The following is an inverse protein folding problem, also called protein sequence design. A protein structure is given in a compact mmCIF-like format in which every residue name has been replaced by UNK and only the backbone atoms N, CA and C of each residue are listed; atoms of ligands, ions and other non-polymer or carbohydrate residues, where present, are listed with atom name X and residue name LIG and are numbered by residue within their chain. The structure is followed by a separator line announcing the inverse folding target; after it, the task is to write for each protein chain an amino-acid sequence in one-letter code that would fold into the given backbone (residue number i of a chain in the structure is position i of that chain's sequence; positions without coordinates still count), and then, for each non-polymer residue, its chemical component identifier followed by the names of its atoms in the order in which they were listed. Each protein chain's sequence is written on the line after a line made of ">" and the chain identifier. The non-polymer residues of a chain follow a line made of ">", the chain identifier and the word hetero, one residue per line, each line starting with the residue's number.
data_IF_559522507058
#
_entry.id   IF_559522507058
#
_cell.length_a   1.000
_cell.length_b   1.000
_cell.length_c   1.000
_cell.angle_alpha   90.00
_cell.angle_beta   90.00
_cell.angle_gamma   90.00
#
_symmetry.space_group_name_H-M   'P 1'
#
loop_
_entity.id
_entity.type
_entity.pdbx_description
1 polymer ?
#
# COMPACT_ATOMS: atom_id res chain seq x y z
N UNK A 1 2.19 -2.98 -26.02
CA UNK A 1 2.22 -2.75 -24.22
C UNK A 1 3.08 -1.11 -24.60
N UNK A 2 3.17 -0.21 -23.67
CA UNK A 2 4.07 0.64 -23.36
C UNK A 2 5.22 0.28 -22.85
N UNK A 3 6.14 0.95 -22.87
CA UNK A 3 7.54 0.74 -22.51
C UNK A 3 7.11 1.57 -20.89
N UNK A 4 7.90 0.75 -19.84
CA UNK A 4 7.78 1.27 -18.74
C UNK A 4 9.17 1.52 -18.17
N UNK A 5 9.10 2.67 -17.23
CA UNK A 5 10.12 2.68 -16.48
C UNK A 5 9.67 2.88 -14.84
N UNK A 6 11.03 2.70 -13.85
CA UNK A 6 10.43 2.45 -12.15
C UNK A 6 11.44 3.43 -11.59
N UNK A 7 10.81 3.91 -10.71
CA UNK A 7 12.00 4.71 -9.82
C UNK A 7 11.56 4.78 -8.66
N UNK A 8 12.07 4.12 -7.29
CA UNK A 8 12.40 4.93 -6.02
C UNK A 8 12.03 6.01 -5.16
N UNK A 9 11.11 6.42 -4.70
CA UNK A 9 10.68 7.34 -3.80
C UNK A 9 10.49 7.64 -2.75
N UNK A 10 10.94 8.51 -1.99
CA UNK A 10 10.28 8.56 -0.82
C UNK A 10 9.37 9.65 -0.36
N UNK A 11 8.46 9.41 0.49
CA UNK A 11 7.36 10.40 1.06
C UNK A 11 7.92 10.53 2.79
N UNK A 12 7.91 11.81 2.85
CA UNK A 12 7.87 12.83 3.73
C UNK A 12 6.55 12.79 4.53
N UNK A 13 6.53 12.22 5.70
CA UNK A 13 5.06 12.52 5.99
C UNK A 13 5.11 13.58 7.59
N UNK A 14 4.05 14.05 8.00
CA UNK A 14 4.28 15.43 9.01
C UNK A 14 4.96 14.58 9.79
N UNK A 15 5.08 13.99 10.95
CA UNK A 15 5.89 13.77 11.61
C UNK A 15 7.41 13.40 11.42
N UNK A 16 7.60 13.60 10.11
CA UNK A 16 9.21 13.68 9.72
C UNK A 16 9.62 12.05 9.21
N UNK A 17 8.95 10.99 9.61
CA UNK A 17 9.22 9.67 9.20
C UNK A 17 9.02 9.57 7.32
N UNK A 18 9.83 8.58 6.97
CA UNK A 18 9.73 8.62 5.51
C UNK A 18 9.37 7.46 4.89
N UNK A 19 8.82 7.20 4.60
CA UNK A 19 8.16 6.12 3.58
C UNK A 19 8.73 5.69 2.50
N UNK A 20 9.08 4.60 2.04
CA UNK A 20 9.70 4.73 0.30
C UNK A 20 8.54 3.60 -0.30
N UNK A 21 8.71 4.22 -1.55
CA UNK A 21 7.65 3.21 -2.66
C UNK A 21 8.81 3.26 -3.50
N UNK A 22 8.39 2.35 -4.85
CA UNK A 22 8.68 1.71 -6.00
C UNK A 22 7.27 2.22 -6.67
N UNK A 23 7.83 3.15 -8.21
CA UNK A 23 6.58 3.52 -8.73
C UNK A 23 7.46 3.02 -10.00
N UNK A 24 5.94 2.34 -10.95
CA UNK A 24 6.42 2.12 -12.13
C UNK A 24 5.37 2.56 -13.14
N UNK A 25 5.82 3.31 -14.45
CA UNK A 25 5.24 4.25 -15.14
C UNK A 25 5.28 4.13 -16.66
N UNK A 26 4.48 4.41 -17.25
CA UNK A 26 4.75 4.63 -18.90
C UNK A 26 6.00 5.58 -19.10
N UNK A 27 7.03 5.49 -20.09
CA UNK A 27 8.43 6.05 -20.45
C UNK A 27 7.63 7.33 -21.06
N UNK A 28 6.28 7.02 -21.92
CA UNK A 28 5.83 7.61 -22.58
C UNK A 28 5.13 9.45 -22.00
N UNK A 29 5.00 10.76 -22.59
CA UNK A 29 4.31 11.66 -22.19
C UNK A 29 3.12 11.74 -22.01
N UNK A 30 2.17 11.44 -20.70
CA UNK A 30 1.12 11.17 -21.05
C UNK A 30 0.57 11.88 -19.39
N UNK A 31 -0.91 11.62 -19.02
CA UNK A 31 -1.37 11.97 -17.32
C UNK A 31 -1.98 10.58 -17.43
N UNK A 32 -1.62 9.81 -16.30
CA UNK A 32 -2.04 8.77 -15.79
C UNK A 32 -2.76 8.53 -14.70
N UNK A 33 -3.47 7.51 -14.75
CA UNK A 33 -4.42 7.45 -13.29
C UNK A 33 -3.38 6.66 -12.43
N UNK A 34 -3.79 6.61 -11.38
CA UNK A 34 -2.71 5.74 -10.08
C UNK A 34 -3.13 5.01 -9.45
N UNK A 35 -2.48 3.81 -9.31
CA UNK A 35 -2.98 2.56 -8.63
C UNK A 35 -1.63 2.59 -7.54
N UNK A 36 -2.33 2.08 -6.13
CA UNK A 36 -1.48 2.19 -5.11
C UNK A 36 -1.88 1.03 -4.38
N UNK A 37 -0.73 0.59 -3.90
CA UNK A 37 -0.70 -1.08 -2.83
C UNK A 37 0.29 -0.37 -2.09
N UNK A 38 -0.27 -0.63 -1.05
CA UNK A 38 0.54 -0.37 0.95
C UNK A 38 0.68 -1.96 1.53
N UNK A 39 2.12 -2.04 1.82
CA UNK A 39 2.36 -3.36 2.03
C UNK A 39 3.22 -3.52 3.29
N UNK A 40 3.50 -4.71 4.07
CA UNK A 40 4.30 -4.81 5.34
C UNK A 40 5.60 -5.83 4.50
N UNK A 41 5.48 -6.25 3.32
CA UNK A 41 6.41 -7.28 2.99
C UNK A 41 7.52 -7.27 1.96
N UNK A 42 7.80 -5.80 2.03
CA UNK A 42 8.46 -5.23 1.53
C UNK A 42 8.32 -4.79 -0.33
N UNK A 43 8.50 -4.08 -0.89
CA UNK A 43 8.32 -3.25 -2.08
C UNK A 43 8.44 -4.04 -3.13
N UNK A 44 9.47 -4.51 -3.10
CA UNK A 44 10.14 -5.80 -4.38
C UNK A 44 9.77 -6.85 -4.50
N UNK A 45 8.81 -7.42 -3.38
CA UNK A 45 7.90 -8.36 -3.68
C UNK A 45 6.19 -7.79 -3.81
N UNK A 46 6.44 -7.09 -5.07
CA UNK A 46 5.09 -6.44 -5.42
C UNK A 46 3.85 -7.17 -6.23
N UNK A 47 4.62 -8.33 -6.90
CA UNK A 47 3.88 -9.54 -7.59
C UNK A 47 3.80 -10.25 -6.47
N UNK A 48 1.85 -10.70 -6.58
CA UNK A 48 1.64 -12.73 -5.91
C UNK A 48 1.10 -12.89 -6.66
N UNK A 49 0.60 -14.63 -6.57
CA UNK A 49 -0.08 -15.14 -7.04
C UNK A 49 -1.76 -15.26 -7.90
N UNK A 50 -2.01 -13.84 -7.26
CA UNK A 50 -2.93 -12.76 -6.95
C UNK A 50 -3.24 -11.87 -8.06
N UNK A 51 -1.78 -11.37 -8.18
CA UNK A 51 -1.62 -9.63 -9.85
C UNK A 51 -0.87 -10.14 -9.79
N UNK A 52 -1.22 -9.61 -11.18
CA UNK A 52 0.15 -9.06 -12.33
C UNK A 52 1.00 -8.23 -11.76
N UNK A 53 2.50 -8.73 -11.98
CA UNK A 53 3.32 -7.67 -11.39
C UNK A 53 3.38 -6.28 -12.04
N UNK A 54 3.95 -5.33 -11.31
CA UNK A 54 3.56 -3.75 -11.33
C UNK A 54 3.33 -3.04 -13.09
N UNK A 55 4.97 -3.76 -13.21
CA UNK A 55 4.89 -3.18 -14.54
C UNK A 55 4.08 -3.95 -15.82
N UNK A 56 3.33 -4.73 -15.35
CA UNK A 56 2.13 -5.01 -16.31
C UNK A 56 1.48 -3.79 -16.76
N UNK A 57 0.54 -3.26 -15.33
CA UNK A 57 0.04 -2.35 -15.27
C UNK A 57 -0.10 -1.07 -15.65
N UNK A 58 1.11 -1.03 -15.18
CA UNK A 58 1.80 0.50 -15.76
C UNK A 58 2.09 0.12 -17.69
N UNK A 59 2.48 -1.19 -18.00
CA UNK A 59 2.28 -0.88 -19.97
C UNK A 59 0.94 -1.03 -20.43
N UNK A 60 -0.05 -0.70 -19.59
CA UNK A 60 -1.79 -0.33 -19.92
C UNK A 60 -1.85 1.44 -19.77
N UNK A 61 -1.05 1.55 -18.92
CA UNK A 61 -1.50 3.32 -19.22
C UNK A 61 -1.85 3.28 -17.54
N UNK A 62 -0.57 2.75 -16.44
CA UNK A 62 -1.14 3.27 -15.20
C UNK A 62 0.62 3.65 -14.38
N UNK A 63 -0.08 4.25 -13.55
CA UNK A 63 1.19 5.18 -12.64
C UNK A 63 0.69 3.90 -11.19
N UNK A 64 1.75 3.00 -10.89
CA UNK A 64 1.85 1.99 -10.17
C UNK A 64 2.65 2.28 -9.01
N UNK A 65 2.45 2.33 -7.43
CA UNK A 65 2.81 2.67 -6.92
C UNK A 65 2.96 1.63 -5.83
N UNK A 66 3.78 0.94 -5.34
CA UNK A 66 3.74 -0.08 -3.96
C UNK A 66 4.76 0.70 -3.07
N UNK A 67 4.09 0.95 -1.75
CA UNK A 67 4.85 1.12 -0.57
C UNK A 67 5.24 0.32 0.49
N UNK A 68 6.20 0.37 1.04
CA UNK A 68 6.55 -0.11 2.26
C UNK A 68 5.25 0.60 3.17
N UNK A 69 4.99 0.17 4.10
CA UNK A 69 4.23 0.39 5.16
C UNK A 69 5.09 1.24 6.09
N UNK A 70 4.81 1.73 7.03
CA UNK A 70 5.66 2.49 8.14
C UNK A 70 6.40 1.23 9.19
N UNK A 71 7.69 1.38 9.34
CA UNK A 71 8.49 0.54 9.64
C UNK A 71 8.64 -1.06 9.12
N UNK A 72 8.62 -0.77 7.87
CA UNK A 72 8.94 -1.85 6.89
C UNK A 72 9.90 -1.68 5.76
N UNK A 73 10.18 -2.43 5.20
CA UNK A 73 10.82 -3.28 4.35
C UNK A 73 12.18 -2.04 4.18
N UNK A 74 12.21 -0.49 3.43
CA UNK A 74 13.24 0.67 3.88
C UNK A 74 12.28 1.59 4.19
N UNK A 75 11.25 1.31 4.71
CA UNK A 75 10.24 2.96 5.49
C UNK A 75 10.72 2.94 6.85
N UNK A 76 11.15 4.38 7.08
CA UNK A 76 11.57 4.57 8.48
C UNK A 76 10.40 4.17 9.35
N UNK A 77 10.79 4.91 10.55
CA UNK A 77 9.93 4.60 11.67
C UNK A 77 9.61 3.05 12.48
N UNK A 78 8.44 3.14 13.48
CA UNK A 78 8.37 1.86 13.83
C UNK A 78 7.07 1.01 13.69
N UNK A 79 6.96 -0.29 12.89
CA UNK A 79 5.71 -0.77 12.74
C UNK A 79 4.95 -0.84 14.25
N UNK A 80 3.83 -0.42 13.81
CA UNK A 80 2.67 -0.62 15.14
C UNK A 80 1.29 -1.08 14.61
N UNK A 81 2.30 -2.37 13.93
CA UNK A 81 0.32 -3.40 13.54
C UNK A 81 -0.70 -2.00 12.59
N UNK A 82 -1.60 -1.93 12.73
CA UNK A 82 -2.77 -1.11 12.19
C UNK A 82 -2.91 0.20 12.75
N UNK A 83 -2.55 0.90 13.53
CA UNK A 83 -2.77 1.58 14.13
C UNK A 83 -2.50 3.02 14.01
N UNK A 84 -1.08 3.13 12.84
CA UNK A 84 -0.79 4.09 12.05
C UNK A 84 -1.67 4.61 10.54
N UNK A 85 -2.21 2.88 9.98
CA UNK A 85 -2.81 3.27 8.84
C UNK A 85 -3.55 4.40 8.60
N UNK A 86 -4.28 4.86 9.21
CA UNK A 86 -5.08 6.01 8.98
C UNK A 86 -4.73 7.37 8.38
N UNK A 87 -4.13 7.52 9.40
CA UNK A 87 -2.78 8.72 9.14
C UNK A 87 -1.92 8.80 8.01
N UNK A 88 -1.36 7.85 7.46
CA UNK A 88 -0.22 7.47 6.81
C UNK A 88 -0.88 6.91 5.38
N UNK A 89 -1.77 6.23 5.71
CA UNK A 89 -2.61 6.31 4.37
C UNK A 89 -3.04 7.86 3.54
N UNK A 90 -3.49 8.40 4.49
CA UNK A 90 -4.28 9.68 4.28
C UNK A 90 -3.21 10.72 3.23
N UNK A 91 -2.28 10.95 4.34
CA UNK A 91 -0.94 11.56 3.58
C UNK A 91 -0.50 10.99 2.07
N UNK A 92 -0.16 8.95 2.16
CA UNK A 92 0.01 8.56 1.02
C UNK A 92 -0.84 8.95 -0.29
N UNK A 93 -1.94 8.96 0.23
CA UNK A 93 -3.12 9.35 -1.23
C UNK A 93 -2.85 10.35 -1.67
N UNK A 94 -2.73 11.72 -0.73
CA UNK A 94 -2.17 13.31 -1.33
C UNK A 94 -0.79 13.10 -2.15
N UNK A 95 0.02 12.48 -1.76
CA UNK A 95 1.39 12.41 -2.05
C UNK A 95 1.25 11.90 -3.78
N UNK A 96 0.27 10.56 -3.74
CA UNK A 96 0.34 9.89 -4.86
C UNK A 96 -0.28 10.71 -6.12
N UNK A 97 -1.30 11.29 -5.71
CA UNK A 97 -2.05 12.33 -6.51
C UNK A 97 -1.49 13.51 -6.85
N UNK A 98 -0.39 14.06 -6.27
CA UNK A 98 0.69 15.21 -6.51
C UNK A 98 1.60 14.68 -7.31
N UNK A 99 1.72 13.36 -7.95
CA UNK A 99 2.85 13.33 -8.77
C UNK A 99 2.75 13.64 -10.36
N UNK A 100 4.04 14.52 -10.49
CA UNK A 100 3.65 14.84 -12.05
C UNK A 100 3.14 14.25 -13.05
N UNK A 101 2.75 13.02 -13.31
CA UNK A 101 2.06 12.62 -14.71
C UNK A 101 1.14 12.12 -14.24
N UNK A 102 0.76 11.92 -12.80
CA UNK A 102 -0.46 11.56 -12.52
C UNK A 102 -1.65 12.45 -12.48
N UNK A 103 -2.84 12.15 -13.43
CA UNK A 103 -4.11 12.63 -13.60
C UNK A 103 -5.02 12.60 -12.02
N UNK A 104 -4.59 12.76 -11.36
CA UNK A 104 -5.28 12.86 -10.17
C UNK A 104 -6.50 12.17 -9.32
N UNK A 105 -6.68 10.89 -10.74
CA UNK A 105 -7.43 9.53 -10.09
C UNK A 105 -6.48 8.30 -9.33
N UNK A 106 -7.19 8.32 -8.89
CA UNK A 106 -6.32 6.87 -7.43
C UNK A 106 -7.01 5.88 -7.30
N UNK A 107 -7.30 4.44 -8.10
CA UNK A 107 -7.30 3.24 -7.33
C UNK A 107 -6.47 2.15 -6.22
N UNK A 108 -6.92 1.55 -5.39
CA UNK A 108 -6.13 1.06 -4.62
C UNK A 108 -6.55 -0.53 -5.08
N UNK A 109 -5.57 -1.63 -5.01
CA UNK A 109 -5.58 -2.73 -5.01
C UNK A 109 -5.33 -3.54 -3.55
N UNK A 110 -4.88 -5.02 -3.64
CA UNK A 110 -4.25 -5.59 -3.01
C UNK A 110 -4.97 -6.22 -1.91
N UNK A 111 -4.30 -7.54 -1.75
CA UNK A 111 -4.87 -8.82 -0.64
C UNK A 111 -4.60 -9.07 0.73
N UNK A 112 -5.19 -9.38 1.73
CA UNK A 112 -5.06 -9.73 2.96
C UNK A 112 -4.34 -7.70 3.77
N UNK A 113 -3.29 -7.30 4.34
CA UNK A 113 -3.02 -6.23 4.59
C UNK A 113 -3.13 -5.22 3.66
N UNK A 114 -2.42 -5.71 2.75
CA UNK A 114 -2.89 -4.35 1.21
C UNK A 114 -4.18 -4.47 0.92
N UNK A 115 -5.53 -4.83 1.43
CA UNK A 115 -6.96 -5.33 1.26
C UNK A 115 -7.15 -4.37 2.17
N UNK A 116 -6.22 -4.60 3.57
CA UNK A 116 -7.02 -3.83 4.52
C UNK A 116 -6.65 -2.12 4.23
N UNK A 117 -5.37 -1.73 4.12
CA UNK A 117 -4.96 -0.68 3.93
C UNK A 117 -5.62 0.60 2.76
N UNK A 118 -6.12 -0.04 1.97
CA UNK A 118 -7.60 0.35 1.34
C UNK A 118 -8.73 0.64 1.72
N UNK A 119 -9.40 0.18 3.14
CA UNK A 119 -10.16 0.38 4.08
C UNK A 119 -9.99 1.63 4.90
N UNK A 120 -8.41 2.08 5.00
CA UNK A 120 -8.11 3.04 5.95
C UNK A 120 -7.77 4.12 5.34
N UNK A 121 -8.08 5.31 6.22
CA UNK A 121 -7.72 6.61 6.60
C UNK A 121 -8.76 7.97 7.21
N UNK A 122 -8.33 8.78 7.36
CA UNK A 122 -9.19 9.74 7.86
C UNK A 122 -10.36 10.50 7.39
N UNK A 123 -11.61 11.04 8.16
CA UNK A 123 -12.54 11.77 7.36
C UNK A 123 -12.07 12.82 6.65
N UNK A 124 -11.26 13.67 6.67
CA UNK A 124 -10.85 14.74 5.99
C UNK A 124 -9.89 14.46 4.67
N UNK A 125 -9.58 13.32 4.61
CA UNK A 125 -8.85 13.12 3.24
C UNK A 125 -9.79 12.56 1.96
N UNK A 126 -9.76 13.07 1.10
CA UNK A 126 -9.95 12.70 0.00
C UNK A 126 -10.20 10.93 -0.56
N UNK A 127 -11.26 10.55 -0.71
CA UNK A 127 -11.32 8.78 -0.76
C UNK A 127 -10.78 8.93 -2.41
N UNK A 128 -10.33 7.13 -2.33
CA UNK A 128 -9.84 6.89 -3.43
C UNK A 128 -10.69 6.69 -4.65
N UNK A 129 -10.45 6.87 -5.80
CA UNK A 129 -11.70 6.74 -7.05
C UNK A 129 -12.41 5.55 -7.16
N UNK A 130 -11.38 4.48 -6.67
CA UNK A 130 -11.04 2.80 -7.04
C UNK A 130 -10.90 2.39 -5.38
N UNK A 131 -11.78 1.15 -5.04
CA UNK A 131 -10.99 0.12 -4.20
C UNK A 131 -11.23 -0.98 -4.99
N UNK A 132 -10.25 -1.88 -4.71
CA UNK A 132 -9.98 -3.78 -5.10
C UNK A 132 -9.48 -4.29 -3.57
N UNK A 133 -10.29 -4.42 -2.50
CA UNK A 133 -9.70 -5.14 -1.25
C UNK A 133 -10.19 -6.33 -1.50
N UNK A 134 -9.55 -7.94 -1.44
CA UNK A 134 -9.50 -9.18 -1.63
C UNK A 134 -8.90 -9.51 -0.02
N UNK A 135 -9.92 -10.70 0.40
CA UNK A 135 -9.71 -11.37 1.79
C UNK A 135 -9.05 -10.38 2.16
N UNK A 136 -9.47 -9.95 3.11
CA UNK A 136 -9.49 -8.52 4.31
C UNK A 136 -10.86 -8.70 5.00
N UNK A 137 -10.35 -8.66 6.23
CA UNK A 137 -11.41 -7.85 7.50
C UNK A 137 -11.41 -6.24 7.03
N UNK A 138 -12.77 -5.89 7.70
CA UNK A 138 -13.07 -4.48 7.85
C UNK A 138 -12.96 -3.89 9.35
N UNK A 139 -12.98 -4.83 10.13
CA UNK A 139 -13.10 -5.01 11.85
C UNK A 139 -11.26 -5.45 11.84
N UNK A 140 -10.90 -4.61 12.14
CA UNK A 140 -9.46 -5.53 12.71
C UNK A 140 -9.13 -6.36 14.00
N UNK A 141 -10.10 -5.92 15.20
CA UNK A 141 -10.49 -6.84 16.38
C UNK A 141 -11.08 -8.31 15.91
N UNK A 142 -12.09 -7.83 15.51
CA UNK A 142 -12.99 -8.95 15.40
C UNK A 142 -12.81 -9.80 13.97
N UNK A 143 -11.92 -9.42 12.92
CA UNK A 143 -11.96 -10.37 11.90
C UNK A 143 -10.39 -10.47 11.67
N UNK A 144 -9.51 -10.06 12.41
CA UNK A 144 -7.98 -10.21 11.99
C UNK A 144 -7.72 -11.08 13.49
N UNK A 145 -7.87 -10.60 14.63
CA UNK A 145 -7.12 -10.73 15.61
C UNK A 145 -7.75 -11.54 16.50
N UNK A 146 -9.32 -11.27 16.70
CA UNK A 146 -9.85 -11.90 17.39
C UNK A 146 -11.18 -12.68 17.41
N UNK A 147 -11.72 -13.64 17.89
CA UNK A 147 -13.24 -13.51 17.16
C UNK A 147 -14.05 -14.05 18.39
N UNK A 148 -14.88 -12.97 18.99
CA UNK A 148 -15.76 -13.26 20.49
C UNK A 148 -15.26 -12.75 21.56
N UNK A 149 -14.10 -11.59 21.46
CA UNK A 149 -13.14 -11.51 22.30
C UNK A 149 -12.41 -12.72 22.24
N UNK A 150 -12.05 -13.54 21.56
CA UNK A 150 -11.09 -14.90 21.91
C UNK A 150 -10.05 -14.71 20.85
N UNK A 151 -8.32 -15.08 21.38
CA UNK A 151 -7.50 -14.38 20.54
C UNK A 151 -7.10 -15.52 19.58
N UNK A 152 -6.61 -15.17 18.52
CA UNK A 152 -6.21 -16.43 17.31
C UNK A 152 -4.88 -16.19 17.21
N UNK A 153 -4.53 -16.96 18.35
CA UNK A 153 -2.76 -16.85 18.42
C UNK A 153 -2.25 -17.77 17.54
N UNK A 154 -2.78 -19.17 16.72
CA UNK A 154 -1.98 -19.62 15.21
C UNK A 154 -1.80 -18.56 14.37
N UNK A 155 -2.95 -17.49 13.92
CA UNK A 155 -2.80 -16.75 13.26
C UNK A 155 -2.28 -15.72 13.67
N UNK A 156 -2.12 -15.26 14.81
CA UNK A 156 -1.23 -14.08 14.86
C UNK A 156 0.13 -14.00 15.25
N UNK A 157 0.69 -15.19 15.88
CA UNK A 157 1.74 -15.87 16.18
C UNK A 157 2.58 -16.24 14.97
N UNK A 158 1.89 -17.03 14.05
CA UNK A 158 3.08 -17.04 12.52
C UNK A 158 2.96 -15.62 12.06
N UNK A 159 2.02 -14.82 11.68
CA UNK A 159 2.16 -14.14 11.14
C UNK A 159 3.15 -12.68 11.56
N UNK A 160 3.42 -12.47 12.82
CA UNK A 160 3.62 -11.77 13.69
C UNK A 160 5.38 -12.61 13.47
N UNK A 161 5.69 -13.82 13.48
CA UNK A 161 6.64 -14.17 13.52
C UNK A 161 7.36 -13.52 11.58
N UNK A 162 6.54 -13.72 10.83
CA UNK A 162 6.76 -13.53 9.46
C UNK A 162 7.11 -11.94 9.16
N UNK A 163 6.57 -11.34 10.28
CA UNK A 163 6.87 -9.83 9.87
C UNK A 163 8.57 -9.49 10.62
N UNK A 164 7.97 -10.06 11.81
CA UNK A 164 9.39 -10.14 12.41
C UNK A 164 10.77 -10.42 11.65
N UNK A 165 10.63 -11.79 10.64
CA UNK A 165 11.74 -12.15 9.86
C UNK A 165 11.76 -11.12 8.78
N UNK A 166 11.31 -10.26 8.23
CA UNK A 166 11.33 -9.41 7.26
C UNK A 166 12.57 -7.80 7.54
N UNK A 167 12.83 -8.13 8.59
CA UNK A 167 13.72 -6.97 8.82
C UNK A 167 15.20 -7.15 9.20
#
# INVERSE_FOLDING_TARGET
>A
MREVKWVDKSLKLNDGVELVSRIWKPKDKGSWPALLMRQPYGREIASTITYSHPEWWASKGYIVVVQDVRGQGSSGGVFKGFSQEPSDTSETHQWVRSLKECNGKLGLYGFSYQGLTQLTGTKDSKPPDCLSPAMTGIDFKNHWSSDGGAFWWNNNIAWGLQIAALK
#
